data_IF_470591942182
#
_entry.id   IF_470591942182
#
_cell.length_a   1.000
_cell.length_b   1.000
_cell.length_c   1.000
_cell.angle_alpha   90.00
_cell.angle_beta   90.00
_cell.angle_gamma   90.00
#
_symmetry.space_group_name_H-M   'P 1'
#
loop_
_entity.id
_entity.type
_entity.pdbx_description
1 polymer ?
#
# COMPACT_ATOMS: atom_id res chain seq x y z
N UNK A 1 -9.74 -11.74 15.13
CA UNK A 1 -9.20 -11.08 15.88
C UNK A 1 -10.04 -9.77 15.77
N UNK A 2 -11.20 -9.73 16.58
CA UNK A 2 -11.76 -8.41 16.81
C UNK A 2 -10.71 -7.35 17.21
N UNK A 3 -10.69 -6.41 16.14
CA UNK A 3 -9.92 -4.92 16.53
C UNK A 3 -10.22 -3.99 17.64
N UNK A 4 -10.82 -4.78 18.83
CA UNK A 4 -11.61 -4.28 19.76
C UNK A 4 -10.80 -4.32 21.12
N UNK A 5 -9.76 -5.53 21.24
CA UNK A 5 -8.77 -5.51 22.87
C UNK A 5 -8.09 -4.82 22.47
N UNK A 6 -7.66 -4.54 23.61
CA UNK A 6 -6.51 -3.11 23.99
C UNK A 6 -5.13 -3.64 23.64
N UNK A 7 -4.46 -2.87 22.89
CA UNK A 7 -2.83 -3.47 22.23
C UNK A 7 -2.10 -3.59 23.99
N UNK A 8 -1.46 -4.84 24.63
CA UNK A 8 -0.59 -4.98 25.72
C UNK A 8 0.32 -3.58 25.26
N UNK A 9 1.20 -2.64 26.52
CA UNK A 9 1.90 -1.54 25.92
C UNK A 9 3.05 -2.20 24.98
N UNK A 10 3.48 -3.24 26.28
CA UNK A 10 4.85 -4.24 25.70
C UNK A 10 4.78 -4.56 24.21
N UNK A 11 3.24 -5.10 23.73
CA UNK A 11 3.75 -5.33 22.23
C UNK A 11 3.42 -4.62 21.25
N UNK A 12 2.77 -2.99 21.70
CA UNK A 12 2.93 -2.11 20.84
C UNK A 12 3.91 -2.16 20.15
N UNK A 13 5.28 -2.04 20.24
CA UNK A 13 6.21 -1.60 19.47
C UNK A 13 5.84 -2.78 18.14
N UNK A 14 5.64 -4.09 18.53
CA UNK A 14 5.42 -5.35 17.46
C UNK A 14 4.27 -5.07 16.48
N UNK A 15 3.19 -5.01 17.26
CA UNK A 15 2.00 -4.26 16.09
C UNK A 15 2.22 -2.62 15.82
N UNK A 16 3.27 -2.21 15.83
CA UNK A 16 3.37 -1.36 14.92
C UNK A 16 4.47 -1.22 13.88
N UNK A 17 5.32 -2.16 14.39
CA UNK A 17 6.64 -2.82 13.21
C UNK A 17 5.15 -3.54 12.24
N UNK A 18 4.12 -4.18 12.48
CA UNK A 18 3.03 -5.12 11.48
C UNK A 18 2.16 -4.03 11.06
N UNK A 19 1.92 -2.82 11.66
CA UNK A 19 1.10 -2.20 11.27
C UNK A 19 2.13 -1.08 9.96
N UNK A 20 3.06 -0.84 9.96
CA UNK A 20 3.80 -0.66 8.87
C UNK A 20 3.87 -1.35 8.04
N UNK A 21 4.08 -2.50 7.92
CA UNK A 21 4.71 -3.74 6.82
C UNK A 21 3.44 -3.75 6.12
N UNK A 22 2.18 -3.82 6.65
CA UNK A 22 0.73 -3.96 6.70
C UNK A 22 0.40 -2.33 5.21
N UNK A 23 0.73 -1.97 6.18
CA UNK A 23 0.22 -0.09 5.10
C UNK A 23 0.87 0.21 4.18
N UNK A 24 2.40 -0.24 3.94
CA UNK A 24 3.15 -0.29 2.61
C UNK A 24 2.53 -1.02 1.81
N UNK A 25 2.56 -2.28 2.02
CA UNK A 25 1.68 -3.24 1.09
C UNK A 25 0.64 -2.78 0.72
N UNK A 26 -0.72 -2.54 1.44
CA UNK A 26 -1.71 -1.97 1.14
C UNK A 26 -1.91 -0.71 0.20
N UNK A 27 -0.87 0.33 0.38
CA UNK A 27 -0.55 1.73 -0.05
C UNK A 27 0.16 1.15 -1.37
N UNK A 28 1.01 0.35 -1.54
CA UNK A 28 1.45 0.38 -2.99
C UNK A 28 0.87 -0.46 -3.80
N UNK A 29 -0.15 -1.56 -3.16
CA UNK A 29 -1.39 -2.42 -3.75
C UNK A 29 -2.49 -1.41 -4.34
N UNK A 30 -2.81 -0.95 -3.73
CA UNK A 30 -4.02 -0.04 -4.18
C UNK A 30 -3.84 1.04 -5.15
N UNK A 31 -2.24 1.36 -5.39
CA UNK A 31 -1.99 2.49 -6.05
C UNK A 31 -1.66 1.47 -7.83
N UNK A 32 -1.37 0.39 -7.53
CA UNK A 32 -1.25 -0.36 -8.50
C UNK A 32 -2.16 -0.78 -9.27
N UNK A 33 -2.86 -1.10 -8.26
CA UNK A 33 -4.52 -1.33 -8.83
C UNK A 33 -4.71 -0.35 -9.70
N UNK A 34 -5.23 0.55 -8.82
CA UNK A 34 -5.58 1.95 -10.01
C UNK A 34 -4.92 2.65 -10.76
N UNK A 35 -3.65 2.31 -10.99
CA UNK A 35 -2.68 2.41 -11.71
C UNK A 35 -2.93 1.99 -13.24
N UNK A 36 -2.89 0.57 -12.90
CA UNK A 36 -3.55 -0.02 -13.91
C UNK A 36 -4.58 -0.41 -14.44
N UNK A 37 -5.53 0.22 -13.30
CA UNK A 37 -6.96 0.48 -14.62
C UNK A 37 -6.82 2.05 -14.86
N UNK A 38 -6.44 2.48 -14.74
CA UNK A 38 -6.14 4.18 -15.40
C UNK A 38 -5.27 3.57 -16.72
N UNK A 39 -4.43 2.97 -16.85
CA UNK A 39 -3.58 2.52 -18.09
C UNK A 39 -3.94 1.77 -18.92
N UNK A 40 -5.88 0.81 -18.63
CA UNK A 40 -6.26 0.30 -19.46
C UNK A 40 -6.53 0.66 -20.72
N UNK A 41 -6.07 -0.01 -21.59
CA UNK A 41 -6.53 0.64 -23.05
C UNK A 41 -7.80 0.50 -23.32
N UNK A 42 -8.59 -0.91 -23.05
CA UNK A 42 -10.21 -1.40 -22.41
C UNK A 42 -11.04 -0.44 -22.14
N UNK A 43 -10.33 0.05 -20.77
CA UNK A 43 -10.78 1.40 -19.99
C UNK A 43 -11.06 2.25 -20.89
N UNK A 44 -10.16 2.58 -21.24
CA UNK A 44 -10.28 4.30 -22.59
C UNK A 44 -10.75 4.29 -23.64
N UNK A 45 -11.53 2.92 -23.94
CA UNK A 45 -12.33 2.78 -24.94
C UNK A 45 -14.08 2.82 -24.48
N UNK A 46 -14.54 4.43 -23.84
CA UNK A 46 -15.44 4.75 -23.07
C UNK A 46 -17.00 3.71 -23.67
N UNK A 47 -16.93 2.35 -23.75
CA UNK A 47 -18.01 1.78 -24.38
C UNK A 47 -19.28 1.33 -23.72
N UNK A 48 -20.34 1.54 -23.53
CA UNK A 48 -21.35 1.43 -22.38
C UNK A 48 -21.91 -0.47 -22.82
N UNK A 49 -21.36 -1.05 -21.54
CA UNK A 49 -22.07 -2.22 -21.10
C UNK A 49 -20.42 -3.25 -20.73
N UNK A 50 -19.80 -2.87 -20.54
CA UNK A 50 -18.40 -3.57 -19.94
C UNK A 50 -18.14 -3.67 -18.93
N UNK A 51 -19.36 -4.21 -18.18
CA UNK A 51 -19.56 -4.39 -16.61
C UNK A 51 -18.07 -5.43 -16.08
N UNK A 52 -17.46 -6.38 -16.83
CA UNK A 52 -16.03 -6.91 -16.55
C UNK A 52 -15.12 -6.95 -17.72
N UNK A 53 -14.41 -5.72 -17.46
CA UNK A 53 -13.03 -5.92 -17.90
C UNK A 53 -12.14 -7.05 -17.77
N UNK A 54 -11.98 -7.69 -18.44
CA UNK A 54 -11.10 -8.76 -18.66
C UNK A 54 -10.06 -7.84 -19.82
N UNK A 55 -9.50 -7.07 -20.09
CA UNK A 55 -8.89 -6.15 -20.75
C UNK A 55 -7.59 -6.13 -21.14
N UNK A 56 -7.19 -6.27 -20.41
CA UNK A 56 -5.71 -6.64 -20.00
C UNK A 56 -5.04 -7.55 -19.87
N UNK A 57 -4.46 -8.51 -20.15
CA UNK A 57 -3.35 -9.55 -19.22
C UNK A 57 -2.35 -8.43 -19.08
N UNK A 58 -1.87 -8.13 -18.46
CA UNK A 58 -0.48 -7.14 -17.24
C UNK A 58 0.43 -8.49 -17.25
N UNK A 59 1.53 -8.47 -17.99
CA UNK A 59 2.72 -9.13 -17.72
C UNK A 59 3.38 -9.00 -16.55
N UNK A 60 4.32 -9.90 -16.16
CA UNK A 60 4.95 -9.27 -14.69
C UNK A 60 6.27 -8.67 -14.82
N UNK A 61 6.28 -7.88 -16.12
CA UNK A 61 7.15 -6.41 -16.42
C UNK A 61 6.45 -5.69 -16.37
N UNK A 62 4.97 -5.65 -16.82
CA UNK A 62 4.59 -4.26 -16.49
C UNK A 62 4.26 -4.08 -14.96
N UNK A 63 3.79 -4.87 -14.50
CA UNK A 63 3.63 -5.39 -13.18
C UNK A 63 4.86 -4.33 -12.18
N UNK A 64 6.09 -5.16 -12.76
CA UNK A 64 7.06 -4.62 -11.53
C UNK A 64 7.52 -3.72 -12.34
N UNK A 65 7.65 -3.13 -13.50
CA UNK A 65 7.71 -1.39 -13.57
C UNK A 65 7.14 -0.46 -12.92
N UNK A 66 5.80 -0.92 -13.12
CA UNK A 66 4.72 -0.24 -12.74
C UNK A 66 5.26 0.05 -10.84
N UNK A 67 5.37 -0.72 -10.60
CA UNK A 67 5.80 -1.22 -9.10
C UNK A 67 6.99 -0.50 -8.41
N UNK A 68 7.76 -0.63 -9.67
CA UNK A 68 8.90 0.12 -9.20
C UNK A 68 9.20 1.91 -9.31
N UNK A 69 7.82 1.96 -10.15
CA UNK A 69 8.17 3.85 -10.74
C UNK A 69 6.81 4.28 -9.27
N UNK A 70 6.40 3.25 -8.88
CA UNK A 70 5.16 4.04 -7.96
C UNK A 70 5.71 4.14 -6.48
N UNK A 71 7.05 2.91 -6.22
CA UNK A 71 8.30 3.59 -5.31
C UNK A 71 8.40 4.54 -5.34
N UNK A 72 9.15 5.08 -6.17
CA UNK A 72 9.78 6.38 -6.47
C UNK A 72 9.20 7.65 -6.38
N UNK A 73 7.58 7.54 -7.09
CA UNK A 73 6.99 8.25 -6.56
C UNK A 73 6.22 8.37 -5.34
N UNK A 74 6.58 7.69 -4.51
CA UNK A 74 5.36 7.32 -3.62
C UNK A 74 5.70 8.69 -2.51
N UNK A 75 4.39 9.40 -1.64
CA UNK A 75 4.42 10.48 -0.84
C UNK A 75 4.85 9.78 0.57
N UNK A 76 6.36 10.02 1.11
CA UNK A 76 6.16 8.81 2.42
C UNK A 76 5.18 9.76 3.65
N UNK A 77 5.42 11.17 3.31
CA UNK A 77 4.14 11.68 4.43
C UNK A 77 2.49 11.25 4.55
N UNK A 78 2.16 11.08 3.28
CA UNK A 78 0.90 10.24 3.10
C UNK A 78 0.75 9.05 3.18
N UNK A 79 2.22 8.05 3.53
CA UNK A 79 2.38 7.09 3.90
C UNK A 79 2.25 6.86 5.65
N UNK A 80 3.01 7.82 5.68
CA UNK A 80 3.05 8.13 7.94
C UNK A 80 1.94 8.52 8.15
N UNK A 81 0.96 9.34 7.47
CA UNK A 81 -0.65 9.68 8.26
C UNK A 81 -1.55 8.63 8.39
N UNK A 82 -1.09 7.42 7.43
CA UNK A 82 -2.34 6.42 7.23
C UNK A 82 -1.63 5.42 8.49
N UNK A 83 -0.15 5.24 8.73
CA UNK A 83 0.81 4.81 9.80
C UNK A 83 -0.15 5.02 11.09
N UNK A 84 0.13 6.34 11.44
CA UNK A 84 -0.58 7.05 12.30
C UNK A 84 -2.14 7.27 12.51
N UNK A 85 -2.99 6.90 11.79
CA UNK A 85 -4.32 7.08 11.79
C UNK A 85 -4.59 5.29 12.08
N UNK A 86 -4.10 4.63 11.95
CA UNK A 86 -4.24 3.08 12.04
C UNK A 86 -3.47 2.90 13.48
N UNK A 87 -2.26 3.43 13.69
CA UNK A 87 -2.39 3.37 15.09
C UNK A 87 -2.89 3.95 16.06
N UNK A 88 -3.70 5.12 15.94
CA UNK A 88 -4.56 5.73 16.29
C UNK A 88 -5.54 5.33 16.75
N UNK A 89 -6.01 4.79 15.57
CA UNK A 89 -7.51 4.01 15.82
C UNK A 89 -7.52 2.54 16.34
N UNK A 90 -6.63 1.57 16.52
CA UNK A 90 -6.33 1.01 17.45
C UNK A 90 -5.46 0.79 18.45
N UNK A 91 -5.58 1.96 19.25
CA UNK A 91 -4.91 2.76 20.94
C UNK A 91 -3.30 1.70 20.64
N UNK A 92 -2.71 1.65 19.87
CA UNK A 92 -1.39 1.17 19.73
C UNK A 92 -0.13 1.97 19.44
N UNK A 93 -1.01 3.35 18.76
CA UNK A 93 0.60 4.73 18.65
C UNK A 93 1.34 4.63 19.38
N UNK A 94 2.93 3.90 18.70
CA UNK A 94 4.07 3.64 19.41
C UNK A 94 5.37 4.06 18.07
N UNK A 95 5.34 5.08 17.34
CA UNK A 95 6.35 5.26 16.53
C UNK A 95 7.54 5.56 16.90
N UNK A 96 8.11 4.90 16.44
CA UNK A 96 10.13 5.37 16.37
C UNK A 96 10.54 5.20 15.42
N UNK A 97 11.53 5.79 15.38
CA UNK A 97 12.45 6.14 13.95
C UNK A 97 13.13 4.40 13.78
N UNK A 98 13.11 3.65 14.80
CA UNK A 98 13.22 2.59 13.91
C UNK A 98 12.15 1.83 12.63
N UNK A 99 10.39 1.96 13.07
CA UNK A 99 9.31 2.04 12.38
C UNK A 99 9.62 2.86 10.72
N UNK A 100 10.13 3.99 11.29
CA UNK A 100 10.53 5.25 9.94
C UNK A 100 11.92 4.39 8.87
N UNK A 101 12.60 3.71 9.58
CA UNK A 101 13.10 3.60 9.06
C UNK A 101 13.17 1.77 8.40
N UNK A 102 11.88 1.24 8.76
CA UNK A 102 11.97 -0.53 8.29
C UNK A 102 10.26 0.47 6.80
N UNK A 103 9.61 1.00 7.03
CA UNK A 103 9.11 1.81 6.02
C UNK A 103 9.68 1.76 4.74
N UNK A 104 10.76 3.30 5.03
CA UNK A 104 11.81 3.05 4.08
C UNK A 104 12.46 1.76 3.39
N UNK A 105 12.71 0.93 4.04
CA UNK A 105 13.74 0.03 3.74
C UNK A 105 12.89 -1.36 2.98
N UNK A 106 11.28 -1.26 3.47
CA UNK A 106 10.32 -1.78 2.21
C UNK A 106 10.31 -1.32 1.75
N UNK A 107 10.16 -0.11 0.93
CA UNK A 107 9.47 0.52 -0.45
C UNK A 107 11.08 0.45 -1.24
N UNK A 108 12.39 0.40 -0.51
CA UNK A 108 13.49 0.25 -1.40
C UNK A 108 13.76 -1.09 -1.78
N UNK A 109 13.19 -2.38 -1.05
CA UNK A 109 13.24 -3.56 -1.10
C UNK A 109 12.08 -3.56 -2.55
N UNK A 110 10.84 -3.52 -2.70
CA UNK A 110 10.22 -3.36 -3.51
C UNK A 110 10.56 -2.56 -4.62
N UNK A 111 11.47 -0.88 -4.97
CA UNK A 111 11.88 -0.43 -5.58
C UNK A 111 12.62 -1.26 -6.31
N UNK A 112 13.85 -1.74 -6.06
CA UNK A 112 15.39 -2.54 -6.34
C UNK A 112 15.21 -3.47 -6.27
N UNK A 113 14.23 -4.13 -6.48
CA UNK A 113 13.99 -6.06 -6.86
C UNK A 113 14.04 -5.61 -7.99
N UNK A 114 14.46 -7.64 -8.72
CA UNK A 114 14.38 -7.46 -9.87
C UNK A 114 12.21 -8.26 -10.01
N UNK A 115 12.05 -8.92 -8.69
CA UNK A 115 10.72 -9.03 -8.50
C UNK A 115 9.81 -8.68 -8.00
N UNK A 116 9.55 -6.99 -8.21
CA UNK A 116 8.79 -5.91 -7.00
C UNK A 116 7.75 -6.89 -6.56
N UNK A 117 6.52 -7.10 -7.59
CA UNK A 117 5.71 -7.79 -6.70
C UNK A 117 5.55 -9.05 -6.34
N UNK A 118 6.41 -9.94 -6.00
CA UNK A 118 6.68 -11.09 -5.12
C UNK A 118 7.16 -10.42 -4.12
N UNK A 119 8.17 -9.63 -3.95
CA UNK A 119 8.10 -9.27 -2.80
C UNK A 119 7.32 -8.53 -2.23
N UNK A 120 6.38 -7.37 -2.96
CA UNK A 120 5.33 -6.82 -2.13
C UNK A 120 4.64 -8.28 -1.78
N UNK A 121 3.92 -8.86 -2.34
CA UNK A 121 3.10 -10.07 -1.70
C UNK A 121 3.45 -10.88 -0.27
N UNK A 122 4.78 -10.71 -0.18
CA UNK A 122 5.86 -11.47 0.80
C UNK A 122 6.02 -10.98 2.31
N UNK A 123 5.40 -9.30 2.18
CA UNK A 123 5.67 -7.94 3.09
C UNK A 123 4.28 -8.50 3.89
N UNK A 124 2.98 -8.98 3.71
CA UNK A 124 2.13 -9.71 4.36
C UNK A 124 1.81 -11.09 5.03
N UNK A 125 1.85 -11.51 6.39
CA UNK A 125 1.24 -12.82 6.33
C UNK A 125 0.04 -12.92 6.63
N UNK A 126 -0.47 -14.43 6.71
CA UNK A 126 -2.06 -14.68 6.86
C UNK A 126 -2.53 -14.27 7.88
N UNK A 127 -2.04 -14.24 9.02
CA UNK A 127 -1.98 -13.82 10.19
C UNK A 127 -2.58 -11.64 10.19
N UNK A 128 -1.87 -11.13 9.53
CA UNK A 128 -1.71 -10.18 8.95
C UNK A 128 -3.71 -9.72 8.46
N UNK A 129 -3.66 -10.82 7.87
CA UNK A 129 -5.24 -10.95 7.41
C UNK A 129 -6.55 -9.49 7.50
N UNK A 130 -6.78 -9.71 9.16
CA UNK A 130 -7.98 -8.70 9.42
C UNK A 130 -7.18 -7.31 9.30
N UNK A 131 -6.05 -7.17 10.20
CA UNK A 131 -5.49 -5.44 10.00
C UNK A 131 -5.45 -5.06 8.26
N UNK A 132 -4.91 -6.12 7.49
CA UNK A 132 -4.43 -5.70 5.89
C UNK A 132 -6.15 -5.48 5.13
N UNK A 133 -7.20 -6.00 5.73
CA UNK A 133 -8.41 -5.84 5.49
C UNK A 133 -8.97 -4.32 6.07
N UNK A 134 -8.71 -3.69 7.22
CA UNK A 134 -8.85 -2.47 7.50
C UNK A 134 -7.87 -1.65 7.39
N UNK A 135 -6.99 -1.60 6.83
CA UNK A 135 -6.03 -0.88 6.11
C UNK A 135 -6.59 -0.54 4.45
N UNK A 136 -6.74 -1.37 3.85
CA UNK A 136 -7.31 -1.97 2.71
C UNK A 136 -8.51 -0.69 2.77
N UNK A 137 -9.44 -0.86 3.47
CA UNK A 137 -10.65 0.40 3.24
C UNK A 137 -10.15 1.55 3.06
N UNK A 138 -9.30 1.35 4.34
CA UNK A 138 -9.16 3.07 4.57
C UNK A 138 -8.20 3.77 3.69
N UNK A 139 -7.41 2.78 2.84
CA UNK A 139 -6.49 3.43 1.71
C UNK A 139 -7.47 3.50 0.55
N UNK A 140 -8.67 2.70 0.29
CA UNK A 140 -9.29 2.82 -0.87
C UNK A 140 -10.16 4.02 -0.78
N UNK A 141 -10.13 4.53 0.54
CA UNK A 141 -11.63 6.10 0.50
C UNK A 141 -10.99 7.25 -0.28
N UNK A 142 -9.08 6.47 -0.61
CA UNK A 142 -8.55 8.56 -1.15
C UNK A 142 -7.70 7.78 -2.44
N UNK A 143 -8.10 8.83 -3.03
CA UNK A 143 -7.44 8.93 -4.55
C UNK A 143 -6.14 8.29 -4.21
N UNK A 144 -5.28 7.15 -5.26
CA UNK A 144 -4.25 6.81 -5.08
C UNK A 144 -3.65 7.91 -5.49
N UNK A 145 -3.90 9.12 -6.43
CA UNK A 145 -3.12 10.22 -6.37
C UNK A 145 -2.51 10.94 -5.80
N UNK A 146 -3.33 10.99 -4.27
CA UNK A 146 -2.91 11.70 -3.32
C UNK A 146 -1.75 11.11 -2.38
N UNK A 147 -1.83 10.31 -2.36
CA UNK A 147 -0.86 8.54 -1.94
C UNK A 147 0.66 9.09 -2.79
N UNK A 148 0.83 9.74 -3.70
CA UNK A 148 1.99 9.93 -4.42
C UNK A 148 2.62 11.42 -4.46
N UNK A 149 3.64 11.75 -4.80
CA UNK A 149 4.55 13.38 -4.68
C UNK A 149 3.69 13.62 -5.79
N UNK A 150 3.10 15.22 -5.32
CA UNK A 150 2.91 16.02 -6.34
C UNK A 150 3.91 16.09 -7.55
N UNK A 151 3.55 15.92 -9.08
CA UNK A 151 4.10 16.38 -10.03
C UNK A 151 4.13 17.93 -9.94
N UNK A 152 5.01 18.77 -9.78
CA UNK A 152 5.06 20.07 -10.50
C UNK A 152 5.62 20.38 -11.50
N UNK A 153 4.40 20.61 -12.71
CA UNK A 153 4.40 20.94 -13.95
C UNK A 153 4.89 21.78 -14.04
N UNK A 154 6.35 22.32 -13.87
CA UNK A 154 7.04 23.43 -14.38
C UNK A 154 7.14 23.39 -15.83
#
# INVERSE_FOLDING_TARGET
MELTELVPRRERKKVMRTIVCVAVYAVLNHCLREKLFEDCEGCVIDAPGQQHHDCVTWTSIDINCKLQGLCADLCLESLLNTVIAVGYAMQCLCLTQEHLAQGVTLINAVQFSGDPDHVLKKMTKPEDACLQRYIDRLVRTKSYRTLLKKKDYL
#
